data_IF_766172158895
#
_entry.id   IF_766172158895
#
_cell.length_a   1.000
_cell.length_b   1.000
_cell.length_c   1.000
_cell.angle_alpha   90.00
_cell.angle_beta   90.00
_cell.angle_gamma   90.00
#
_symmetry.space_group_name_H-M   'P 1'
#
loop_
_entity.id
_entity.type
_entity.pdbx_description
1 polymer ?
#
# COMPACT_ATOMS: atom_id res chain seq x y z
N UNK A 1 2.31 -4.69 -13.40
CA UNK A 1 3.73 -3.81 -13.23
C UNK A 1 4.49 -3.81 -13.99
N UNK A 2 6.02 -4.78 -13.53
CA UNK A 2 7.14 -5.11 -14.49
C UNK A 2 7.15 -4.49 -15.86
N UNK A 3 6.12 -5.75 -16.37
CA UNK A 3 5.62 -5.68 -18.20
C UNK A 3 5.66 -4.77 -17.94
N UNK A 4 4.97 -3.81 -18.16
CA UNK A 4 4.24 -2.69 -18.47
C UNK A 4 5.27 -1.53 -18.57
N UNK A 5 6.07 -1.31 -17.35
CA UNK A 5 6.59 -0.38 -16.72
C UNK A 5 6.22 0.53 -15.78
N UNK A 6 5.35 0.22 -15.27
CA UNK A 6 4.83 0.81 -14.17
C UNK A 6 5.56 0.54 -12.82
N UNK A 7 5.71 1.78 -12.18
CA UNK A 7 6.04 1.60 -10.64
C UNK A 7 5.66 0.66 -9.48
N UNK A 8 6.55 0.28 -9.28
CA UNK A 8 6.19 -0.81 -8.27
C UNK A 8 6.52 -0.28 -6.35
N UNK A 9 6.10 -0.10 -5.88
CA UNK A 9 6.44 0.75 -4.95
C UNK A 9 6.26 -0.57 -3.40
N UNK A 10 6.89 -0.79 -2.80
CA UNK A 10 6.68 -1.94 -1.33
C UNK A 10 6.30 -0.61 -0.27
N UNK A 11 5.79 -1.35 0.74
CA UNK A 11 6.00 -0.47 2.36
C UNK A 11 5.96 -1.59 3.22
N UNK A 12 6.73 -1.37 4.07
CA UNK A 12 7.24 -2.77 5.38
C UNK A 12 6.76 -1.37 6.42
N UNK A 13 6.25 -2.34 7.48
CA UNK A 13 6.26 -1.65 8.64
C UNK A 13 7.82 -1.54 9.35
N UNK A 14 8.10 -0.81 10.07
CA UNK A 14 9.87 -0.72 10.47
C UNK A 14 9.81 0.48 11.53
N UNK A 15 10.36 0.40 12.42
CA UNK A 15 10.56 1.52 13.42
C UNK A 15 11.85 1.96 12.91
N UNK A 16 11.92 3.18 12.55
CA UNK A 16 13.33 4.30 12.27
C UNK A 16 13.90 4.19 14.09
N UNK A 17 13.58 4.29 15.09
CA UNK A 17 14.30 3.76 16.06
C UNK A 17 14.45 2.75 16.54
N UNK A 18 15.65 2.22 17.30
CA UNK A 18 15.67 1.09 18.12
C UNK A 18 14.69 0.55 19.09
N UNK A 19 14.20 1.78 19.38
CA UNK A 19 13.61 1.73 20.94
C UNK A 19 11.82 2.06 20.49
N UNK A 20 11.97 2.07 18.96
CA UNK A 20 10.38 2.31 18.51
C UNK A 20 9.41 3.65 19.43
N UNK A 21 10.33 4.81 19.59
CA UNK A 21 10.02 5.61 19.90
C UNK A 21 9.15 6.89 18.40
N UNK A 22 9.45 6.83 17.73
CA UNK A 22 8.84 7.03 16.28
C UNK A 22 7.70 6.68 15.70
N UNK A 23 7.09 5.80 16.17
CA UNK A 23 5.83 4.69 15.63
C UNK A 23 4.87 5.85 16.63
N UNK A 24 3.71 5.81 15.29
CA UNK A 24 2.36 6.35 15.69
C UNK A 24 1.58 5.76 16.92
N UNK A 25 0.94 6.87 17.51
CA UNK A 25 0.16 6.55 19.16
C UNK A 25 -0.57 4.99 18.55
N UNK A 26 -1.12 5.09 17.62
CA UNK A 26 -1.70 3.51 17.15
C UNK A 26 -1.10 2.68 17.07
N UNK A 27 0.31 2.35 16.29
CA UNK A 27 1.44 1.47 16.75
C UNK A 27 1.46 1.40 18.07
N UNK A 28 2.52 2.40 18.58
CA UNK A 28 2.15 2.47 19.86
C UNK A 28 1.20 1.04 21.27
N UNK A 29 -0.54 1.49 20.94
CA UNK A 29 -1.44 1.30 21.68
C UNK A 29 -1.53 -0.54 21.16
N UNK A 30 -1.48 -0.57 19.65
CA UNK A 30 -2.00 -2.04 18.98
C UNK A 30 -0.66 -3.05 19.23
N UNK A 31 0.18 -2.27 19.94
CA UNK A 31 1.10 -3.12 19.75
C UNK A 31 2.16 -3.67 18.85
N UNK A 32 2.26 -2.69 17.55
CA UNK A 32 3.17 -2.87 16.37
C UNK A 32 4.20 -2.32 16.66
N UNK A 33 4.95 -3.44 16.90
CA UNK A 33 6.61 -3.12 17.65
C UNK A 33 7.33 -3.92 16.55
N UNK A 34 8.06 -3.15 15.13
CA UNK A 34 8.47 -3.84 14.15
C UNK A 34 10.05 -3.45 13.84
N UNK A 35 11.03 -4.41 14.60
CA UNK A 35 12.60 -3.36 14.95
C UNK A 35 12.92 -3.64 13.71
N UNK A 36 13.69 -2.54 13.68
CA UNK A 36 14.31 -2.43 12.55
C UNK A 36 15.87 -3.19 12.36
N UNK A 37 15.29 -3.29 10.89
CA UNK A 37 16.23 -4.60 10.04
C UNK A 37 16.01 -5.93 10.35
N UNK A 38 14.85 -6.04 11.21
CA UNK A 38 14.26 -7.24 11.16
C UNK A 38 13.61 -8.38 10.03
N UNK A 39 13.80 -9.55 10.27
CA UNK A 39 13.14 -10.49 9.31
C UNK A 39 11.64 -9.94 9.06
N UNK A 40 11.05 -9.02 9.87
CA UNK A 40 9.76 -8.84 10.02
C UNK A 40 9.59 -7.51 9.21
N UNK A 41 10.30 -6.95 9.06
CA UNK A 41 10.55 -5.66 8.05
C UNK A 41 10.90 -5.55 6.82
N UNK A 42 11.12 -7.01 6.38
CA UNK A 42 11.32 -7.09 5.13
C UNK A 42 9.78 -7.99 4.28
N UNK A 43 10.13 -7.48 2.97
CA UNK A 43 9.21 -8.09 1.80
C UNK A 43 9.42 -9.31 1.56
N UNK A 44 8.54 -9.94 1.34
CA UNK A 44 8.37 -11.58 1.69
C UNK A 44 9.01 -12.14 0.33
N UNK A 45 10.22 -12.92 0.67
CA UNK A 45 10.83 -13.45 -1.04
C UNK A 45 10.05 -13.82 -1.78
N UNK A 46 8.88 -14.41 -2.05
CA UNK A 46 8.35 -14.60 -2.88
C UNK A 46 7.38 -13.15 -4.16
N UNK A 47 7.92 -12.01 -3.38
CA UNK A 47 6.85 -10.47 -3.62
C UNK A 47 8.81 -9.97 -3.82
N UNK A 48 9.61 -10.01 -4.03
CA UNK A 48 11.20 -9.91 -3.59
C UNK A 48 11.00 -8.63 -4.53
N UNK A 49 11.22 -7.28 -3.90
CA UNK A 49 11.38 -6.17 -4.58
C UNK A 49 13.02 -6.50 -6.18
N UNK A 50 12.28 -5.79 -7.03
CA UNK A 50 13.31 -5.83 -8.02
C UNK A 50 14.85 -4.56 -7.87
N UNK A 51 15.49 -4.32 -8.39
CA UNK A 51 16.49 -3.54 -8.32
C UNK A 51 16.59 -1.89 -7.78
N UNK A 52 15.62 -2.01 -9.32
CA UNK A 52 15.17 -0.08 -9.15
C UNK A 52 13.60 0.10 -8.28
N UNK A 53 13.48 -0.56 -7.47
CA UNK A 53 11.91 -0.71 -6.93
C UNK A 53 11.94 0.17 -5.41
N UNK A 54 11.05 0.88 -5.08
CA UNK A 54 11.10 1.80 -3.59
C UNK A 54 10.68 0.28 -2.99
N UNK A 55 11.45 0.79 -1.98
CA UNK A 55 10.80 -0.12 -0.09
C UNK A 55 11.09 0.95 0.58
N UNK A 56 9.40 1.44 1.36
CA UNK A 56 9.34 2.46 2.16
C UNK A 56 9.16 1.97 3.66
N UNK A 57 9.79 2.48 4.23
CA UNK A 57 9.84 2.03 5.79
C UNK A 57 8.14 2.86 6.11
N UNK A 58 7.27 2.42 7.49
CA UNK A 58 6.09 3.22 7.43
C UNK A 58 5.32 2.56 9.03
N UNK A 59 5.54 4.25 9.64
CA UNK A 59 5.21 3.76 11.59
C UNK A 59 3.62 4.14 12.06
N UNK A 60 3.28 4.09 10.96
CA UNK A 60 1.37 4.58 11.08
C UNK A 60 1.11 3.91 9.92
N UNK A 61 -0.52 3.27 10.14
CA UNK A 61 -1.23 2.44 9.44
C UNK A 61 -1.44 3.20 7.71
N UNK A 62 -1.77 4.47 7.26
CA UNK A 62 -1.71 5.11 6.02
C UNK A 62 0.16 5.62 5.77
N UNK A 63 0.74 5.30 4.56
CA UNK A 63 1.81 5.18 4.37
C UNK A 63 2.12 7.08 4.37
N UNK A 64 0.78 7.73 3.55
CA UNK A 64 1.24 8.91 3.16
C UNK A 64 1.39 10.11 4.81
N UNK A 65 1.11 9.04 5.94
CA UNK A 65 0.97 9.79 7.19
C UNK A 65 2.49 10.28 7.73
N UNK A 66 3.41 8.93 7.99
CA UNK A 66 4.36 8.13 7.79
C UNK A 66 5.96 8.43 7.40
N UNK A 67 5.25 8.55 5.85
CA UNK A 67 6.66 8.53 4.94
C UNK A 67 6.61 9.69 4.27
N UNK A 68 7.69 9.68 3.05
CA UNK A 68 7.99 10.69 1.88
C UNK A 68 7.30 10.42 0.80
N UNK A 69 6.25 9.13 0.41
CA UNK A 69 5.96 8.75 -0.06
C UNK A 69 5.39 9.70 -1.27
N UNK A 70 4.47 10.69 -1.17
CA UNK A 70 4.16 11.56 -1.94
C UNK A 70 4.78 12.45 -1.90
N UNK A 71 5.58 13.45 -1.72
CA UNK A 71 6.46 13.85 -2.41
C UNK A 71 7.50 13.07 -3.34
N UNK A 72 8.14 11.80 -3.04
CA UNK A 72 8.49 11.18 -4.25
C UNK A 72 7.93 10.57 -5.33
N UNK A 73 6.32 10.03 -5.20
CA UNK A 73 5.57 9.83 -6.48
C UNK A 73 5.09 10.52 -6.92
N UNK A 74 4.91 12.08 -6.50
CA UNK A 74 4.64 13.20 -7.15
C UNK A 74 6.14 13.91 -8.52
N UNK A 75 7.09 13.71 -7.60
CA UNK A 75 8.45 13.77 -8.58
C UNK A 75 8.36 12.94 -9.81
N UNK A 76 7.49 11.90 -9.75
CA UNK A 76 7.96 10.71 -10.72
C UNK A 76 6.62 11.05 -11.86
N UNK A 77 5.61 12.09 -11.32
CA UNK A 77 4.67 12.42 -11.97
C UNK A 77 3.24 10.91 -12.02
N UNK A 78 3.58 10.06 -10.92
CA UNK A 78 2.28 9.47 -10.32
C UNK A 78 1.03 10.12 -10.21
N UNK A 79 -0.30 9.90 -10.82
CA UNK A 79 -1.30 10.29 -10.34
C UNK A 79 -2.34 9.01 -10.08
N UNK A 80 -1.89 8.23 -10.12
CA UNK A 80 -3.00 6.95 -10.00
C UNK A 80 -2.61 5.68 -9.58
N UNK A 81 -3.10 5.43 -8.22
CA UNK A 81 -2.08 4.21 -7.52
C UNK A 81 -3.12 3.41 -7.59
N UNK A 82 -3.00 1.87 -7.07
CA UNK A 82 -3.31 0.87 -6.84
C UNK A 82 -2.60 0.05 -5.99
N UNK A 83 -3.68 -0.45 -5.23
CA UNK A 83 -3.32 -0.93 -3.97
C UNK A 83 -3.40 -2.05 -3.40
N UNK A 84 -2.13 -2.88 -2.80
CA UNK A 84 -2.55 -4.34 -2.45
C UNK A 84 -2.08 -4.50 -1.41
N UNK A 85 -2.00 -5.96 -0.85
CA UNK A 85 -1.88 -6.00 0.52
C UNK A 85 -2.68 -6.44 1.78
N UNK A 86 -2.29 -6.02 3.05
CA UNK A 86 -2.52 -6.93 3.99
C UNK A 86 -2.87 -5.37 5.85
N UNK A 87 -3.52 -4.81 6.13
CA UNK A 87 -4.70 -5.11 6.23
C UNK A 87 -5.74 -4.95 5.37
N UNK A 88 -6.68 -4.81 4.98
CA UNK A 88 -7.59 -4.30 4.02
C UNK A 88 -8.70 -3.40 4.86
N UNK A 89 -8.90 -3.81 6.00
CA UNK A 89 -9.54 -3.03 6.79
C UNK A 89 -8.58 -1.94 8.06
N UNK A 90 -7.14 -1.99 7.95
CA UNK A 90 -6.46 -0.83 8.00
C UNK A 90 -5.27 -0.22 7.39
N UNK A 91 -4.07 -0.91 6.96
CA UNK A 91 -3.37 0.19 6.17
C UNK A 91 -3.80 0.31 4.92
N UNK A 92 -4.43 -0.93 4.06
CA UNK A 92 -4.85 -0.67 3.11
C UNK A 92 -6.26 0.35 2.51
N UNK A 93 -7.20 0.68 3.55
CA UNK A 93 -8.47 1.43 4.19
C UNK A 93 -8.24 2.94 4.37
N UNK A 94 -6.71 2.63 5.32
CA UNK A 94 -6.47 4.40 5.50
C UNK A 94 -5.38 4.89 4.42
N UNK A 95 -4.75 3.82 3.76
CA UNK A 95 -3.91 4.60 2.63
C UNK A 95 -4.92 4.76 1.43
N UNK A 96 -5.94 4.28 1.23
CA UNK A 96 -7.06 4.39 0.13
C UNK A 96 -7.81 5.74 0.19
N UNK A 97 -8.16 6.10 1.44
CA UNK A 97 -9.17 7.21 1.88
C UNK A 97 -7.81 8.39 1.76
N UNK A 98 -6.39 8.76 2.31
CA UNK A 98 -5.92 9.39 2.75
C UNK A 98 -5.04 9.89 1.33
N UNK A 99 -5.22 8.96 0.14
CA UNK A 99 -4.72 8.82 -0.86
C UNK A 99 -6.34 10.04 -2.01
N UNK A 100 -7.01 9.29 -1.76
CA UNK A 100 -7.92 9.78 -2.15
C UNK A 100 -8.07 11.68 -1.70
N UNK A 101 -8.43 11.24 -0.64
CA UNK A 101 -8.09 13.30 -0.82
C UNK A 101 -6.61 13.89 -0.58
N UNK A 102 -5.96 13.12 -1.03
CA UNK A 102 -4.51 13.81 -1.22
C UNK A 102 -4.81 14.49 -2.92
N UNK A 103 -5.84 13.85 -3.85
CA UNK A 103 -5.81 13.68 -4.90
C UNK A 103 -5.57 12.87 -6.43
N UNK A 104 -5.14 11.94 -5.28
CA UNK A 104 -4.83 10.30 -6.72
C UNK A 104 -6.08 9.40 -6.77
N UNK A 105 -6.11 9.25 -7.77
CA UNK A 105 -6.97 8.38 -8.77
C UNK A 105 -6.58 6.87 -8.02
N UNK A 106 -7.25 6.43 -6.32
CA UNK A 106 -7.06 5.05 -6.30
C UNK A 106 -8.09 4.17 -6.52
N UNK A 107 -7.22 3.01 -6.38
CA UNK A 107 -7.34 1.76 -6.73
C UNK A 107 -7.58 0.58 -5.89
N UNK A 108 -8.31 0.55 -5.40
CA UNK A 108 -8.43 -1.05 -4.49
C UNK A 108 -8.16 -2.33 -5.11
N UNK A 109 -7.06 -3.27 -5.13
CA UNK A 109 -7.80 -4.44 -5.67
C UNK A 109 -8.13 -5.93 -4.76
N UNK A 110 -9.28 -5.88 -4.85
CA UNK A 110 -9.79 -6.90 -3.68
C UNK A 110 -9.74 -7.84 -3.53
N UNK A 111 -9.16 -8.88 -4.68
CA UNK A 111 -8.44 -10.20 -4.85
C UNK A 111 -7.34 -10.08 -4.30
N UNK A 112 -6.39 -9.31 -3.99
CA UNK A 112 -4.76 -8.70 -3.82
C UNK A 112 -4.64 -8.58 -2.24
N UNK A 113 -5.92 -8.70 -1.89
CA UNK A 113 -6.09 -7.60 -0.68
C UNK A 113 -6.30 -8.53 0.37
N UNK A 114 -5.99 -8.77 1.73
CA UNK A 114 -6.55 -9.58 3.01
C UNK A 114 -6.60 -8.89 4.21
N UNK A 115 -7.26 -9.27 5.22
CA UNK A 115 -7.79 -8.82 6.32
C UNK A 115 -7.57 -10.56 7.31
N UNK A 116 -7.79 -10.56 8.47
CA UNK A 116 -7.84 -11.58 9.83
C UNK A 116 -8.98 -12.12 9.29
N UNK A 117 -10.11 -11.94 8.76
CA UNK A 117 -11.60 -12.36 8.37
C UNK A 117 -11.66 -12.20 7.13
N UNK A 118 -12.45 -12.88 6.29
CA UNK A 118 -13.55 -12.45 5.25
C UNK A 118 -14.59 -11.54 5.16
N UNK A 119 -15.03 -11.43 6.55
CA UNK A 119 -16.37 -10.49 7.36
C UNK A 119 -15.69 -9.06 7.37
N UNK A 120 -14.45 -9.16 8.22
CA UNK A 120 -13.73 -7.95 8.22
C UNK A 120 -13.43 -7.25 6.83
N UNK A 121 -12.87 -7.90 5.95
CA UNK A 121 -12.55 -7.77 4.39
C UNK A 121 -13.26 -7.06 3.88
N UNK A 122 -14.83 -7.72 3.79
CA UNK A 122 -15.52 -7.54 3.02
C UNK A 122 -16.37 -5.51 3.53
N UNK A 123 -16.23 -6.10 5.03
CA UNK A 123 -16.76 -4.44 5.51
C UNK A 123 -16.00 -3.74 5.30
N UNK A 124 -14.46 -3.27 5.08
CA UNK A 124 -13.77 -2.41 4.55
C UNK A 124 -14.11 -1.94 3.43
N UNK A 125 -13.95 -3.30 2.34
CA UNK A 125 -14.14 -2.67 0.70
C UNK A 125 -15.52 -1.77 0.92
N UNK A 126 -16.76 -2.32 1.22
CA UNK A 126 -17.96 -1.96 1.08
C UNK A 126 -17.87 -0.36 2.02
N UNK A 127 -16.93 0.12 3.02
CA UNK A 127 -16.65 1.32 3.43
C UNK A 127 -16.22 1.89 3.05
N UNK A 128 -14.73 2.03 2.27
CA UNK A 128 -13.86 2.81 1.35
C UNK A 128 -14.72 2.94 -0.32
N UNK A 129 -15.28 1.94 -0.39
CA UNK A 129 -15.74 2.11 -1.98
C UNK A 129 -16.12 3.33 -2.86
N UNK A 130 -16.50 4.30 -1.83
CA UNK A 130 -16.59 5.47 -2.23
C UNK A 130 -15.74 6.66 -2.33
N UNK A 131 -14.08 5.62 -2.05
CA UNK A 131 -12.70 6.25 -2.22
C UNK A 131 -11.98 6.13 -3.65
N UNK A 132 -12.68 4.95 -3.95
CA UNK A 132 -11.77 4.05 -4.93
C UNK A 132 -12.37 4.13 -5.88
N UNK A 133 -12.12 2.99 -6.82
CA UNK A 133 -12.40 1.82 -8.08
C UNK A 133 -11.88 0.43 -7.32
N UNK A 134 -12.80 -0.38 -7.35
CA UNK A 134 -12.31 -1.23 -6.49
C UNK A 134 -12.54 -2.56 -7.87
N UNK A 135 -11.62 -3.20 -7.98
CA UNK A 135 -10.66 -3.86 -9.12
C UNK A 135 -10.61 -5.12 -8.36
N UNK A 136 -10.56 -6.21 -9.40
CA UNK A 136 -9.77 -7.45 -9.46
C UNK A 136 -8.09 -7.56 -10.12
N UNK A 137 -7.62 -8.64 -9.58
CA UNK A 137 -6.59 -8.72 -10.40
C UNK A 137 -6.96 -9.32 -11.92
N UNK A 138 -7.91 -9.93 -12.30
CA UNK A 138 -7.88 -9.87 -13.67
C UNK A 138 -8.48 -8.80 -13.94
N UNK A 139 -9.56 -8.17 -13.65
CA UNK A 139 -9.35 -6.52 -14.57
C UNK A 139 -8.72 -5.65 -14.69
N UNK A 140 -7.99 -5.77 -13.22
CA UNK A 140 -6.74 -4.33 -13.68
C UNK A 140 -5.66 -5.03 -14.80
N UNK A 141 -5.20 -6.31 -14.83
CA UNK A 141 -4.36 -6.61 -15.85
C UNK A 141 -5.03 -6.61 -17.30
N UNK A 142 -6.11 -6.57 -17.08
CA UNK A 142 -6.96 -6.62 -18.93
C UNK A 142 -7.04 -4.64 -18.83
N UNK A 143 -6.91 -3.92 -17.91
CA UNK A 143 -6.72 -2.39 -18.43
C UNK A 143 -5.50 -2.40 -18.71
N UNK A 144 -4.46 -2.68 -18.14
CA UNK A 144 -3.24 -2.26 -17.44
C UNK A 144 -2.89 -2.56 -19.24
N UNK A 145 -3.10 -4.17 -19.93
CA UNK A 145 -2.97 -4.87 -21.27
C UNK A 145 -3.50 -3.74 -22.14
N UNK A 146 -4.51 -3.01 -22.22
CA UNK A 146 -5.13 -2.15 -23.38
C UNK A 146 -4.59 -1.01 -23.13
N UNK A 147 -4.26 -0.31 -22.19
CA UNK A 147 -3.88 1.28 -21.76
C UNK A 147 -1.98 0.89 -22.20
N UNK A 148 -1.39 -0.01 -22.06
CA UNK A 148 -0.04 0.18 -22.38
C UNK A 148 0.63 -0.90 -23.43
N UNK A 149 -0.01 -1.56 -24.38
CA UNK A 149 -0.37 -1.83 -25.40
C UNK A 149 -0.61 -0.75 -26.91
N UNK A 150 -1.35 0.02 -26.28
CA UNK A 150 -1.63 1.14 -27.19
C UNK A 150 -0.46 2.50 -27.56
N UNK A 151 0.72 2.27 -26.55
CA UNK A 151 1.77 2.75 -26.46
C UNK A 151 2.96 2.56 -27.19
#
# INVERSE_FOLDING_TARGET
>A
GRRHGVEIIYTVMENLTEDGRDRGLDYKLSNFFIARGSRDARVIDALAPGRDELVISKTSSSLFNSTNFEYVIRNIGIDTIAVTGFLTDQCIDHTIRDGADRGFHMISVSDACASDTRMRHQAALNAFKGYCRNETTATLIAAMDKEFSAA
#
